data_IF_243981640813
#
_entry.id   IF_243981640813
#
_cell.length_a   1.000
_cell.length_b   1.000
_cell.length_c   1.000
_cell.angle_alpha   90.00
_cell.angle_beta   90.00
_cell.angle_gamma   90.00
#
_symmetry.space_group_name_H-M   'P 1'
#
loop_
_entity.id
_entity.type
_entity.pdbx_description
1 polymer ?
#
# COMPACT_ATOMS: atom_id res chain seq x y z
N UNK A 1 -14.80 74.00 -3.49
CA UNK A 1 -14.42 72.65 -3.99
C UNK A 1 -13.67 72.64 -5.14
N UNK A 2 -12.32 72.51 -4.95
CA UNK A 2 -11.29 72.66 -6.25
C UNK A 2 -11.90 71.78 -7.50
N UNK A 3 -12.15 71.92 -8.74
CA UNK A 3 -12.37 71.60 -9.23
C UNK A 3 -11.31 70.91 -10.18
N UNK A 4 -11.54 69.64 -9.80
CA UNK A 4 -10.48 68.08 -10.21
C UNK A 4 -10.22 68.93 -12.45
N UNK A 5 -9.16 68.96 -12.64
CA UNK A 5 -8.98 68.75 -14.37
C UNK A 5 -9.39 67.16 -14.87
N UNK A 6 -10.12 67.63 -16.17
CA UNK A 6 -10.40 66.56 -17.16
C UNK A 6 -9.21 65.33 -17.06
N UNK A 7 -8.38 65.50 -16.84
CA UNK A 7 -7.30 64.96 -17.39
C UNK A 7 -6.90 63.91 -16.10
N UNK A 8 -6.75 65.01 -14.75
CA UNK A 8 -6.56 63.91 -13.31
C UNK A 8 -7.74 62.94 -13.21
N UNK A 9 -8.73 63.42 -13.67
CA UNK A 9 -10.59 62.65 -13.44
C UNK A 9 -10.53 61.07 -14.43
N UNK A 10 -9.60 61.56 -15.97
CA UNK A 10 -9.54 60.60 -16.62
C UNK A 10 -8.31 59.36 -16.01
N UNK A 11 -7.30 59.97 -15.55
CA UNK A 11 -6.13 58.98 -15.13
C UNK A 11 -6.76 58.49 -14.01
N UNK A 12 -7.41 59.09 -12.93
CA UNK A 12 -8.01 58.19 -11.59
C UNK A 12 -8.99 56.99 -12.23
N UNK A 13 -9.85 57.30 -13.60
CA UNK A 13 -10.66 56.14 -14.13
C UNK A 13 -10.34 55.11 -14.74
N UNK A 14 -8.63 55.16 -15.07
CA UNK A 14 -7.83 53.67 -15.52
C UNK A 14 -7.19 53.55 -14.96
N UNK A 15 -6.66 54.11 -13.78
CA UNK A 15 -6.13 54.00 -12.40
C UNK A 15 -6.98 52.74 -11.94
N UNK A 16 -8.57 53.02 -11.61
CA UNK A 16 -9.60 52.47 -11.05
C UNK A 16 -10.00 51.48 -11.78
N UNK A 17 -9.87 50.92 -13.31
CA UNK A 17 -10.17 50.53 -13.99
C UNK A 17 -9.16 49.40 -13.93
N UNK A 18 -7.75 49.47 -13.90
CA UNK A 18 -6.83 48.63 -13.92
C UNK A 18 -6.72 48.13 -12.46
N UNK A 19 -7.18 48.34 -11.15
CA UNK A 19 -7.24 47.59 -9.86
C UNK A 19 -8.28 46.87 -9.72
N UNK A 20 -9.78 47.11 -10.49
CA UNK A 20 -10.73 46.23 -10.91
C UNK A 20 -10.48 44.65 -11.08
N UNK A 21 -9.65 45.32 -12.74
CA UNK A 21 -8.94 44.08 -13.84
C UNK A 21 -8.06 42.72 -12.31
N UNK A 22 -7.22 43.58 -12.02
CA UNK A 22 -5.96 43.33 -11.21
C UNK A 22 -6.92 42.02 -10.02
N UNK A 23 -7.96 42.87 -8.86
CA UNK A 23 -8.67 42.14 -8.28
C UNK A 23 -9.78 41.33 -8.82
N UNK A 24 -10.32 41.72 -9.92
CA UNK A 24 -11.33 39.95 -10.70
C UNK A 24 -10.56 39.15 -11.05
N UNK A 25 -9.08 39.36 -11.93
CA UNK A 25 -8.28 38.21 -12.01
C UNK A 25 -7.81 37.80 -10.57
N UNK A 26 -7.57 37.90 -9.63
CA UNK A 26 -7.39 38.03 -8.51
C UNK A 26 -8.09 36.54 -7.60
N UNK A 27 -9.04 37.38 -7.80
CA UNK A 27 -10.88 36.68 -7.26
C UNK A 27 -11.25 35.27 -8.14
N UNK A 28 -10.78 35.79 -9.31
CA UNK A 28 -10.84 34.20 -10.21
C UNK A 28 -10.09 33.16 -10.18
N UNK A 29 -8.74 33.63 -9.19
CA UNK A 29 -7.69 32.86 -9.02
C UNK A 29 -8.05 32.17 -7.80
N UNK A 30 -8.38 32.60 -7.02
CA UNK A 30 -8.98 32.26 -5.51
C UNK A 30 -10.01 31.46 -5.83
N UNK A 31 -11.17 31.74 -6.24
CA UNK A 31 -12.11 30.71 -6.56
C UNK A 31 -11.77 29.46 -7.01
N UNK A 32 -10.90 29.18 -7.88
CA UNK A 32 -10.44 28.34 -9.43
C UNK A 32 -9.78 27.45 -7.83
N UNK A 33 -8.70 28.28 -7.03
CA UNK A 33 -8.17 27.29 -5.97
C UNK A 33 -8.74 26.58 -5.14
N UNK A 34 -10.15 27.12 -4.84
CA UNK A 34 -11.41 26.36 -3.96
C UNK A 34 -11.53 26.02 -4.48
N UNK A 35 -12.26 25.43 -5.91
CA UNK A 35 -13.09 24.73 -6.23
C UNK A 35 -12.35 23.06 -6.50
N UNK A 36 -10.54 23.18 -6.50
CA UNK A 36 -9.87 21.95 -6.73
C UNK A 36 -10.00 21.30 -5.89
N UNK A 37 -10.91 19.89 -5.88
CA UNK A 37 -11.05 18.66 -5.15
C UNK A 37 -10.27 18.16 -5.91
N UNK A 38 -9.83 16.40 -5.13
CA UNK A 38 -9.51 15.23 -5.87
C UNK A 38 -10.17 14.97 -7.21
N UNK A 39 -11.63 14.98 -7.29
CA UNK A 39 -12.36 14.41 -8.33
C UNK A 39 -11.77 14.96 -10.17
N UNK A 40 -11.31 16.42 -9.96
CA UNK A 40 -11.11 17.24 -11.30
C UNK A 40 -9.89 17.81 -10.70
N UNK A 41 -9.08 17.73 -10.41
CA UNK A 41 -7.81 18.39 -10.40
C UNK A 41 -6.78 17.42 -9.66
N UNK A 42 -6.76 16.21 -10.36
CA UNK A 42 -5.42 14.81 -10.07
C UNK A 42 -4.67 15.08 -8.42
N UNK A 43 -5.66 15.72 -7.66
CA UNK A 43 -5.17 15.77 -6.07
C UNK A 43 -5.24 14.55 -5.45
N UNK A 44 -4.29 14.28 -4.55
CA UNK A 44 -4.95 12.59 -4.03
C UNK A 44 -5.98 12.74 -2.96
N UNK A 45 -6.89 12.09 -2.82
CA UNK A 45 -8.13 12.32 -2.26
C UNK A 45 -8.23 12.38 -0.48
N UNK A 46 -7.09 12.34 0.08
CA UNK A 46 -6.98 12.54 1.31
C UNK A 46 -6.41 14.26 1.35
N UNK A 47 -5.85 15.23 0.42
CA UNK A 47 -6.28 16.69 0.48
C UNK A 47 -7.01 17.16 0.38
N UNK A 48 -8.42 16.75 0.07
CA UNK A 48 -10.11 17.07 0.36
C UNK A 48 -10.34 16.82 1.11
N UNK A 49 -9.66 16.79 2.66
CA UNK A 49 -10.25 16.56 4.19
C UNK A 49 -11.26 16.32 4.50
N UNK A 50 -11.99 16.51 5.29
CA UNK A 50 -13.15 16.08 6.13
C UNK A 50 -14.59 16.44 4.74
N UNK A 51 -14.19 17.35 3.68
CA UNK A 51 -14.69 17.71 2.53
C UNK A 51 -15.49 16.65 1.62
N UNK A 52 -14.51 15.54 1.90
CA UNK A 52 -14.48 14.26 0.92
C UNK A 52 -15.75 13.40 0.81
N UNK A 53 -16.92 13.54 0.36
CA UNK A 53 -18.28 12.63 0.02
C UNK A 53 -17.52 11.20 0.35
N UNK A 54 -18.08 10.80 1.18
CA UNK A 54 -18.19 9.08 2.00
C UNK A 54 -18.33 8.38 0.96
N UNK A 55 -17.31 7.74 0.88
CA UNK A 55 -17.88 6.92 -0.25
C UNK A 55 -19.03 5.17 0.20
N UNK A 56 -20.12 5.15 -0.22
CA UNK A 56 -20.65 4.13 0.37
C UNK A 56 -20.44 2.48 -0.73
N UNK A 57 -19.99 1.70 0.01
CA UNK A 57 -19.89 0.25 -1.19
C UNK A 57 -21.49 0.26 -1.66
N UNK A 58 -20.93 -0.19 -2.92
CA UNK A 58 -21.89 -0.32 -3.88
C UNK A 58 -22.72 -2.32 -3.33
N UNK A 59 -21.79 -2.71 -2.81
CA UNK A 59 -22.13 -4.38 -2.29
C UNK A 59 -23.23 -4.02 -1.84
N UNK A 60 -24.46 -5.48 -2.46
CA UNK A 60 -25.16 -5.57 -1.25
C UNK A 60 -25.39 -6.20 0.16
N UNK A 61 -25.04 -6.10 1.27
CA UNK A 61 -25.26 -6.57 2.41
C UNK A 61 -25.98 -7.69 2.62
N UNK A 62 -25.25 -9.18 2.20
CA UNK A 62 -25.61 -10.33 2.20
C UNK A 62 -26.25 -10.30 4.10
N UNK A 63 -25.96 -9.50 5.18
CA UNK A 63 -26.08 -9.66 6.14
C UNK A 63 -25.42 -10.86 7.40
N UNK A 64 -24.25 -11.03 6.24
CA UNK A 64 -22.91 -11.86 6.76
C UNK A 64 -22.30 -10.87 8.02
N UNK A 65 -22.09 -11.63 9.35
CA UNK A 65 -21.40 -10.49 9.85
C UNK A 65 -19.42 -10.56 9.42
N UNK A 66 -18.81 -9.90 10.13
CA UNK A 66 -17.51 -9.66 9.63
C UNK A 66 -16.75 -10.86 10.05
N UNK A 67 -15.76 -11.83 9.48
CA UNK A 67 -15.22 -12.92 10.41
C UNK A 67 -15.58 -14.07 9.59
N UNK A 68 -14.82 -15.32 9.99
CA UNK A 68 -15.00 -16.75 9.55
C UNK A 68 -16.83 -17.04 9.66
N UNK A 69 -17.45 -17.97 8.81
CA UNK A 69 -18.87 -17.85 8.95
C UNK A 69 -19.01 -18.97 9.69
N UNK A 70 -20.55 -19.53 10.46
CA UNK A 70 -20.00 -20.52 11.79
C UNK A 70 -20.15 -21.66 11.11
N UNK A 71 -19.55 -22.73 11.40
CA UNK A 71 -19.30 -23.44 10.97
C UNK A 71 -18.03 -24.09 10.10
N UNK A 72 -17.33 -23.22 9.29
CA UNK A 72 -15.72 -23.25 9.10
C UNK A 72 -15.03 -23.99 10.21
N UNK A 73 -14.42 -25.52 10.05
CA UNK A 73 -13.38 -25.91 10.89
C UNK A 73 -11.88 -24.84 10.43
N UNK A 74 -11.38 -24.59 11.79
CA UNK A 74 -10.45 -23.82 12.47
C UNK A 74 -8.88 -24.99 11.62
N UNK A 75 -8.08 -24.47 11.58
CA UNK A 75 -6.98 -25.35 11.04
C UNK A 75 -5.63 -24.78 12.33
N UNK A 76 -5.78 -24.75 13.12
CA UNK A 76 -5.19 -23.95 14.33
C UNK A 76 -3.53 -24.58 14.43
N UNK A 77 -2.18 -24.94 14.20
CA UNK A 77 -1.09 -24.94 14.19
C UNK A 77 -0.93 -25.81 15.45
N UNK A 78 -0.55 -27.03 15.46
CA UNK A 78 -0.74 -27.86 16.51
C UNK A 78 0.60 -27.76 16.59
N UNK A 79 0.99 -27.69 18.23
CA UNK A 79 3.01 -28.71 18.28
C UNK A 79 3.25 -29.80 17.51
N UNK A 80 4.10 -29.88 16.94
CA UNK A 80 4.73 -31.23 16.52
C UNK A 80 5.72 -31.82 17.80
N UNK A 81 5.42 -33.29 17.97
CA UNK A 81 6.72 -33.96 18.44
C UNK A 81 7.81 -34.08 18.16
N UNK A 82 8.01 -34.12 17.20
CA UNK A 82 9.33 -34.02 16.39
C UNK A 82 9.46 -32.59 15.63
N UNK A 83 10.16 -31.44 15.99
CA UNK A 83 10.24 -30.37 15.38
C UNK A 83 11.97 -30.51 14.61
N UNK A 84 11.90 -29.85 13.35
CA UNK A 84 12.93 -30.22 12.62
C UNK A 84 14.37 -29.41 13.10
N UNK A 85 14.11 -28.89 13.86
CA UNK A 85 15.71 -28.22 14.51
C UNK A 85 14.95 -27.92 16.05
N UNK A 86 15.46 -28.50 17.25
CA UNK A 86 15.77 -28.53 18.47
C UNK A 86 16.36 -27.56 19.39
N UNK A 87 16.31 -26.69 19.92
CA UNK A 87 17.28 -25.37 20.24
C UNK A 87 16.98 -25.97 21.57
N UNK A 88 17.88 -26.31 22.80
CA UNK A 88 17.72 -26.06 24.34
C UNK A 88 18.49 -25.12 25.10
N UNK A 89 17.24 -24.05 25.27
CA UNK A 89 18.63 -22.74 26.64
C UNK A 89 18.26 -23.09 27.67
N UNK A 90 19.76 -23.77 27.90
CA UNK A 90 20.29 -23.94 29.00
C UNK A 90 20.47 -22.67 30.13
N UNK A 91 20.35 -23.28 31.83
CA UNK A 91 20.43 -22.05 32.32
C UNK A 91 21.57 -22.37 33.46
N UNK A 92 22.64 -21.22 33.35
CA UNK A 92 24.17 -21.68 34.08
C UNK A 92 24.07 -21.20 35.21
N UNK A 93 23.53 -20.21 35.74
CA UNK A 93 23.58 -19.50 37.28
C UNK A 93 21.65 -19.42 37.67
N UNK A 94 21.67 -19.51 38.53
CA UNK A 94 20.23 -19.13 39.37
C UNK A 94 19.70 -17.39 39.41
N UNK A 95 18.49 -16.97 38.72
CA UNK A 95 18.75 -15.37 38.60
C UNK A 95 18.68 -15.02 39.80
N UNK A 96 18.56 -15.38 40.76
CA UNK A 96 17.82 -15.34 42.37
C UNK A 96 18.93 -15.09 43.15
N UNK A 97 19.85 -15.95 43.26
CA UNK A 97 21.27 -16.00 44.25
C UNK A 97 22.30 -16.24 43.18
N UNK A 98 22.49 -16.37 41.65
CA UNK A 98 23.52 -16.43 41.02
C UNK A 98 24.32 -17.77 41.69
N UNK A 99 23.95 -18.45 42.21
CA UNK A 99 24.76 -19.96 42.04
C UNK A 99 24.61 -20.72 40.93
N UNK A 100 25.94 -21.14 40.82
CA UNK A 100 25.59 -21.88 39.42
C UNK A 100 25.05 -23.30 39.38
N UNK A 101 24.42 -23.52 38.22
CA UNK A 101 23.49 -24.67 38.13
C UNK A 101 24.11 -25.72 36.73
N UNK A 102 25.23 -25.06 36.29
CA UNK A 102 25.35 -25.63 35.26
C UNK A 102 26.01 -27.14 35.31
N UNK A 103 26.04 -27.74 36.19
CA UNK A 103 25.98 -29.70 36.57
C UNK A 103 24.71 -29.35 37.10
N UNK A 104 23.56 -29.24 37.23
CA UNK A 104 22.61 -29.40 37.83
C UNK A 104 21.67 -30.24 36.33
N UNK A 105 21.19 -31.28 36.54
CA UNK A 105 20.06 -31.66 35.42
C UNK A 105 18.90 -31.01 35.47
N UNK A 106 18.53 -30.66 34.07
CA UNK A 106 16.94 -30.09 34.25
C UNK A 106 16.04 -30.78 34.94
N UNK A 107 14.77 -30.86 35.34
CA UNK A 107 13.74 -31.48 36.04
C UNK A 107 12.69 -31.57 34.72
N UNK A 108 12.54 -30.34 33.99
CA UNK A 108 11.19 -30.56 32.91
C UNK A 108 12.22 -28.97 31.95
N UNK A 109 11.06 -29.00 31.00
CA UNK A 109 11.00 -28.03 29.81
C UNK A 109 9.88 -27.24 29.40
N UNK A 110 10.03 -26.24 29.36
CA UNK A 110 8.66 -25.41 29.13
C UNK A 110 8.73 -25.30 27.29
N UNK A 111 8.02 -25.57 26.66
CA UNK A 111 8.05 -25.99 25.07
C UNK A 111 7.55 -24.64 24.55
N UNK A 112 7.74 -24.12 23.14
CA UNK A 112 7.76 -22.98 22.24
C UNK A 112 8.01 -23.70 21.19
N UNK A 113 6.95 -23.59 19.93
CA UNK A 113 7.26 -23.76 18.42
C UNK A 113 6.79 -22.69 17.52
N UNK A 114 8.13 -22.13 16.60
CA UNK A 114 7.82 -21.09 16.03
C UNK A 114 7.90 -22.13 14.37
N UNK A 115 6.93 -21.51 13.63
CA UNK A 115 6.73 -22.13 12.70
C UNK A 115 7.21 -20.95 11.19
N UNK A 116 8.53 -21.25 10.90
CA UNK A 116 9.00 -20.27 9.92
C UNK A 116 9.28 -20.85 8.18
N UNK A 117 9.06 -20.39 7.41
CA UNK A 117 9.25 -20.86 5.89
C UNK A 117 10.20 -20.56 5.52
N UNK A 118 11.34 -21.19 5.80
CA UNK A 118 12.59 -21.28 5.25
C UNK A 118 12.83 -20.86 3.77
N UNK A 119 13.27 -19.97 3.14
CA UNK A 119 14.22 -19.27 1.72
C UNK A 119 13.21 -19.67 0.69
N UNK A 120 12.19 -19.86 -0.19
CA UNK A 120 11.98 -20.57 -0.88
C UNK A 120 12.96 -20.18 -2.28
N UNK A 121 13.50 -22.04 -2.67
CA UNK A 121 14.47 -21.99 -3.35
C UNK A 121 13.27 -21.73 -4.61
N UNK A 122 13.24 -20.93 -5.83
CA UNK A 122 12.80 -21.01 -7.18
C UNK A 122 13.18 -21.82 -8.05
N UNK A 123 12.62 -22.77 -8.52
CA UNK A 123 12.75 -23.60 -9.49
C UNK A 123 12.82 -23.02 -10.88
N UNK A 124 13.98 -23.17 -11.84
CA UNK A 124 13.56 -22.01 -12.83
C UNK A 124 13.28 -22.99 -13.78
N UNK A 125 12.54 -23.41 -14.91
CA UNK A 125 12.69 -24.57 -15.75
C UNK A 125 12.81 -23.44 -17.11
N UNK A 126 13.93 -23.66 -17.79
CA UNK A 126 14.07 -22.77 -19.46
C UNK A 126 13.07 -23.93 -20.09
N UNK A 127 12.18 -22.94 -20.64
CA UNK A 127 11.94 -24.16 -21.95
C UNK A 127 12.37 -23.53 -23.51
N UNK A 128 12.79 -24.33 -24.01
CA UNK A 128 13.73 -23.60 -25.27
C UNK A 128 12.60 -24.82 -26.81
N UNK A 129 11.93 -23.85 -27.77
CA UNK A 129 11.20 -24.22 -29.02
C UNK A 129 11.94 -23.94 -29.52
N UNK A 130 12.51 -25.37 -30.22
CA UNK A 130 13.53 -25.27 -31.65
C UNK A 130 12.73 -25.01 -33.06
N UNK A 131 13.48 -23.95 -33.53
CA UNK A 131 13.35 -23.09 -35.22
C UNK A 131 13.88 -23.93 -36.36
N UNK A 132 13.73 -24.52 -36.67
CA UNK A 132 14.05 -25.26 -37.90
C UNK A 132 12.98 -24.87 -39.38
N UNK A 133 14.53 -24.73 -40.10
CA UNK A 133 13.94 -24.10 -42.05
C UNK A 133 13.62 -24.88 -42.77
N UNK A 134 12.23 -25.49 -42.68
CA UNK A 134 11.46 -26.63 -44.11
C UNK A 134 12.20 -26.48 -45.16
N UNK A 135 12.85 -27.58 -45.94
CA UNK A 135 13.23 -26.90 -47.26
C UNK A 135 12.44 -27.41 -48.17
N UNK A 136 11.28 -27.74 -48.02
CA UNK A 136 10.45 -28.88 -48.98
C UNK A 136 9.58 -27.32 -49.34
N UNK A 137 8.63 -26.41 -47.82
CA UNK A 137 8.32 -25.73 -48.59
C UNK A 137 8.86 -24.09 -47.95
N UNK A 138 10.04 -24.07 -47.95
CA UNK A 138 10.66 -22.90 -47.77
C UNK A 138 10.44 -21.76 -46.76
N UNK A 139 10.26 -22.25 -45.48
CA UNK A 139 9.65 -21.66 -44.34
C UNK A 139 10.92 -22.25 -43.24
N UNK A 140 10.76 -21.12 -41.98
CA UNK A 140 10.80 -21.55 -41.06
C UNK A 140 9.52 -21.66 -40.46
N UNK A 141 10.19 -23.23 -39.85
CA UNK A 141 8.64 -23.57 -38.31
C UNK A 141 9.56 -23.61 -37.00
N UNK A 142 8.51 -23.25 -36.44
CA UNK A 142 9.15 -23.29 -34.84
C UNK A 142 7.81 -24.41 -33.73
N UNK A 143 8.68 -25.23 -32.96
CA UNK A 143 7.85 -26.06 -32.02
C UNK A 143 7.35 -25.55 -31.32
N UNK A 144 5.94 -25.96 -30.86
CA UNK A 144 4.96 -25.62 -29.93
C UNK A 144 5.32 -25.35 -28.25
N UNK A 145 5.16 -24.65 -27.15
CA UNK A 145 5.71 -24.54 -25.92
C UNK A 145 4.53 -25.29 -25.35
N UNK A 146 5.17 -25.96 -24.21
CA UNK A 146 4.17 -26.64 -23.58
C UNK A 146 2.84 -25.57 -23.31
N UNK A 147 1.74 -26.33 -23.10
CA UNK A 147 -0.09 -25.23 -22.59
C UNK A 147 0.23 -24.91 -21.62
#
# INVERSE_FOLDING_TARGET
MEQLDKKTLIDVVLMLQDHLDELSQRVKKLEDQVAKQSRNSSKPPSSDGLAKAKTRSLRRSEGRKAGGQKGHPGHTLEMRAEPDHLETHSLSHCPHCANDLSSVAADDYVCRQVYDVPPVQIEVTEHRAEVKYCRQCQRSVRAAFPP
#
